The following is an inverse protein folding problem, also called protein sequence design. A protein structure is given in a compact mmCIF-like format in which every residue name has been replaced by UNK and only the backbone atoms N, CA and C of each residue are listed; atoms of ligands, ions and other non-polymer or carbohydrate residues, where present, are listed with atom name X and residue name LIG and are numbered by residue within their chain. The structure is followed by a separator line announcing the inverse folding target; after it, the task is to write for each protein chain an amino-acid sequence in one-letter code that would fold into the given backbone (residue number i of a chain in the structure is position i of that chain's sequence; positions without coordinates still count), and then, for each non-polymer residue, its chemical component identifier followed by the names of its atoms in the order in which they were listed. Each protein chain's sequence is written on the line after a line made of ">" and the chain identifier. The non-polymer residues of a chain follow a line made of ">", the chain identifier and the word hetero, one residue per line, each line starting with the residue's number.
data_IF_642958890290
#
_entry.id   IF_642958890290
#
_cell.length_a   1.000
_cell.length_b   1.000
_cell.length_c   1.000
_cell.angle_alpha   90.00
_cell.angle_beta   90.00
_cell.angle_gamma   90.00
#
_symmetry.space_group_name_H-M   'P 1'
#
loop_
_entity.id
_entity.type
_entity.pdbx_description
1 polymer ?
#
# COMPACT_ATOMS: atom_id res chain seq x y z
N UNK A 1 -14.45 -6.76 -2.93
CA UNK A 1 -13.31 -7.23 -3.35
C UNK A 1 -13.58 -7.76 -4.97
N UNK A 2 -12.32 -6.98 -5.87
CA UNK A 2 -12.20 -7.26 -7.53
C UNK A 2 -11.07 -8.48 -7.21
N UNK A 3 -11.31 -9.92 -7.64
CA UNK A 3 -10.51 -11.18 -7.92
C UNK A 3 -9.63 -10.65 -9.94
N UNK A 4 -8.77 -10.86 -10.00
CA UNK A 4 -8.13 -10.31 -11.64
C UNK A 4 -6.89 -12.37 -11.42
N UNK A 5 -7.80 -12.46 -12.58
CA UNK A 5 -7.16 -13.72 -12.75
C UNK A 5 -5.80 -12.84 -13.67
N UNK A 6 -4.61 -13.67 -13.80
CA UNK A 6 -3.62 -13.06 -14.20
C UNK A 6 -3.27 -14.07 -15.84
N UNK A 7 -2.18 -14.36 -15.57
CA UNK A 7 -1.52 -15.50 -16.46
C UNK A 7 -2.33 -16.67 -16.07
N UNK A 8 -2.27 -17.58 -17.28
CA UNK A 8 -3.02 -18.96 -17.20
C UNK A 8 -2.05 -20.20 -17.21
N UNK A 9 -0.77 -19.79 -17.60
CA UNK A 9 0.74 -20.55 -18.05
C UNK A 9 0.90 -20.39 -16.35
N UNK A 10 1.18 -19.44 -15.75
CA UNK A 10 1.55 -18.79 -14.14
C UNK A 10 0.77 -19.89 -13.46
N UNK A 11 -0.08 -19.89 -13.21
CA UNK A 11 -1.50 -20.34 -12.67
C UNK A 11 -1.52 -21.80 -12.45
N UNK A 12 -1.22 -22.30 -13.58
CA UNK A 12 -0.53 -24.00 -14.00
C UNK A 12 0.79 -24.28 -13.53
N UNK A 13 1.74 -23.46 -13.63
CA UNK A 13 3.21 -23.70 -13.20
C UNK A 13 3.56 -23.40 -12.10
N UNK A 14 2.78 -23.15 -10.81
CA UNK A 14 2.51 -22.69 -9.62
C UNK A 14 3.71 -24.05 -8.62
N UNK A 15 3.09 -25.16 -9.03
CA UNK A 15 3.97 -26.10 -8.51
C UNK A 15 5.05 -26.61 -9.07
N UNK A 16 4.92 -26.40 -10.43
CA UNK A 16 6.54 -26.74 -11.04
C UNK A 16 7.87 -25.67 -10.54
N UNK A 17 7.91 -24.49 -9.68
CA UNK A 17 8.02 -23.53 -9.40
C UNK A 17 9.03 -23.49 -8.05
N UNK A 18 9.62 -23.85 -7.73
CA UNK A 18 10.70 -23.48 -6.33
C UNK A 18 10.51 -21.91 -6.08
N UNK A 19 10.29 -22.00 -4.92
CA UNK A 19 10.20 -20.25 -3.74
C UNK A 19 11.90 -20.13 -3.62
N UNK A 20 12.48 -19.38 -3.85
CA UNK A 20 13.37 -18.61 -3.14
C UNK A 20 13.47 -17.95 -2.23
N UNK A 21 14.18 -18.05 -1.17
CA UNK A 21 13.99 -17.25 0.25
C UNK A 21 15.06 -15.90 -0.18
N UNK A 22 14.49 -14.77 -0.17
CA UNK A 22 15.29 -13.22 0.35
C UNK A 22 15.33 -12.61 1.79
N UNK A 23 15.98 -11.96 1.88
CA UNK A 23 16.21 -11.04 2.82
C UNK A 23 14.78 -10.70 3.82
N UNK A 24 13.95 -10.13 2.44
CA UNK A 24 12.55 -9.56 2.72
C UNK A 24 12.03 -10.69 3.95
N UNK A 25 12.18 -12.02 3.60
CA UNK A 25 11.64 -13.42 4.36
C UNK A 25 12.16 -13.05 5.27
N UNK A 26 13.20 -13.42 5.48
CA UNK A 26 13.93 -13.27 6.60
C UNK A 26 13.81 -12.04 7.92
N UNK A 27 13.42 -10.72 7.19
CA UNK A 27 13.38 -9.99 7.76
C UNK A 27 11.75 -9.28 8.24
N UNK A 28 10.98 -10.25 7.55
CA UNK A 28 9.33 -9.20 7.13
C UNK A 28 8.96 -9.20 8.05
N UNK A 29 9.08 -9.77 9.59
CA UNK A 29 7.96 -9.23 10.79
C UNK A 29 8.90 -7.68 10.85
N UNK A 30 10.26 -7.59 11.15
CA UNK A 30 10.75 -6.36 11.15
C UNK A 30 10.15 -4.86 10.66
N UNK A 31 10.56 -5.75 9.03
CA UNK A 31 10.01 -4.63 8.10
C UNK A 31 8.48 -4.02 7.86
N UNK A 32 7.78 -4.79 8.43
CA UNK A 32 6.25 -5.07 8.63
C UNK A 32 6.43 -3.55 9.99
N UNK A 33 6.89 -3.81 10.57
CA UNK A 33 7.04 -2.61 11.88
C UNK A 33 7.28 -1.20 11.30
N UNK A 34 8.35 -1.54 10.06
CA UNK A 34 8.85 -0.20 9.70
C UNK A 34 8.00 0.32 8.85
N UNK A 35 7.59 -0.41 7.80
CA UNK A 35 6.14 -0.15 6.48
C UNK A 35 4.94 0.67 7.93
N UNK A 36 4.78 -0.15 8.83
CA UNK A 36 3.83 0.35 9.84
C UNK A 36 4.06 1.76 10.13
N UNK A 37 5.21 2.02 10.56
CA UNK A 37 5.73 3.38 11.25
C UNK A 37 5.57 4.66 9.77
N UNK A 38 6.39 3.92 8.62
CA UNK A 38 6.56 5.33 7.45
C UNK A 38 4.45 5.91 7.36
N UNK A 39 3.67 4.75 7.53
CA UNK A 39 2.11 4.94 6.93
C UNK A 39 1.56 5.78 8.34
N UNK A 40 2.10 5.40 9.36
CA UNK A 40 1.54 6.24 10.30
C UNK A 40 2.14 7.60 10.92
N UNK A 41 3.96 7.79 10.97
CA UNK A 41 4.38 8.85 11.48
C UNK A 41 5.14 9.49 10.03
N UNK A 42 5.24 9.03 8.98
CA UNK A 42 6.18 10.25 8.26
C UNK A 42 5.12 10.54 7.14
N UNK A 43 5.51 11.03 6.03
CA UNK A 43 5.08 11.44 5.24
C UNK A 43 4.26 10.63 3.93
N UNK A 44 4.78 9.29 3.80
CA UNK A 44 4.33 8.25 3.28
C UNK A 44 2.26 7.44 3.52
N UNK A 45 1.84 8.11 2.37
CA UNK A 45 0.51 7.92 2.01
C UNK A 45 0.02 6.33 1.38
N UNK A 46 0.96 6.15 0.27
CA UNK A 46 1.31 4.48 -0.22
C UNK A 46 2.52 4.31 -0.17
N UNK A 47 2.36 2.53 -0.24
CA UNK A 47 3.18 1.68 -0.76
C UNK A 47 3.00 0.66 -1.40
N UNK A 48 3.94 0.71 -2.14
CA UNK A 48 4.04 -0.79 -3.14
C UNK A 48 5.36 -1.61 -2.92
N UNK A 49 4.90 -2.81 -2.12
CA UNK A 49 6.01 -3.17 -1.45
C UNK A 49 6.37 -4.78 -2.54
N UNK A 50 7.88 -4.80 -2.77
CA UNK A 50 7.72 -6.27 -3.70
C UNK A 50 8.36 -6.90 -2.76
N UNK A 51 8.14 -8.21 -2.83
CA UNK A 51 8.57 -9.32 -1.69
C UNK A 51 9.89 -10.30 -2.11
N UNK A 52 9.24 -10.30 -3.61
CA UNK A 52 10.22 -10.91 -4.09
C UNK A 52 11.77 -10.01 -4.64
N UNK A 53 11.60 -9.00 -4.93
CA UNK A 53 12.47 -8.31 -5.62
C UNK A 53 13.46 -6.93 -4.46
N UNK A 54 12.77 -7.17 -3.13
CA UNK A 54 13.58 -6.29 -1.99
C UNK A 54 12.80 -4.94 -2.64
N UNK A 55 12.11 -4.35 -3.19
CA UNK A 55 12.24 -2.87 -3.42
C UNK A 55 10.84 -2.76 -2.92
N UNK A 56 11.24 -1.34 -2.37
CA UNK A 56 9.54 -0.99 -2.16
C UNK A 56 9.92 0.63 -2.40
N UNK A 57 8.20 1.00 -3.78
CA UNK A 57 8.28 1.99 -3.80
C UNK A 57 7.29 2.69 -2.91
N UNK A 58 7.31 4.03 -3.13
CA UNK A 58 6.56 4.83 -1.95
C UNK A 58 6.14 6.66 -2.53
N UNK A 59 4.99 6.95 -1.94
CA UNK A 59 4.42 7.94 -2.62
C UNK A 59 4.38 8.84 -1.35
N UNK A 60 5.04 10.11 -1.36
CA UNK A 60 4.84 10.44 -0.35
C UNK A 60 4.11 12.26 -0.36
N UNK A 61 3.70 12.84 0.74
CA UNK A 61 2.50 14.34 0.55
C UNK A 61 3.46 15.24 0.74
N UNK A 62 4.89 14.89 0.70
CA UNK A 62 5.84 15.99 0.83
C UNK A 62 6.26 16.27 -0.73
N UNK A 63 6.16 15.37 -1.76
CA UNK A 63 6.70 15.05 -3.16
C UNK A 63 5.30 14.41 -3.69
N UNK A 64 4.13 14.85 -3.79
CA UNK A 64 2.80 14.09 -4.33
C UNK A 64 3.03 13.97 -5.80
N UNK A 65 3.96 14.14 -6.94
CA UNK A 65 4.10 13.56 -8.11
C UNK A 65 5.06 13.16 -8.53
N UNK A 66 5.53 12.39 -7.25
CA UNK A 66 6.76 11.64 -7.50
C UNK A 66 6.72 10.24 -7.00
N UNK A 67 7.58 9.00 -7.13
CA UNK A 67 7.57 7.75 -6.69
C UNK A 67 9.47 7.59 -6.10
N UNK A 68 9.39 7.56 -5.12
CA UNK A 68 10.49 7.37 -4.43
C UNK A 68 10.70 5.43 -4.20
N UNK A 69 11.82 5.22 -4.27
CA UNK A 69 12.19 3.65 -4.71
C UNK A 69 13.25 3.23 -3.89
N UNK A 70 13.53 2.52 -2.96
CA UNK A 70 14.21 2.31 -1.78
C UNK A 70 14.39 0.47 -1.62
N UNK A 71 15.50 0.20 -1.11
CA UNK A 71 15.51 -1.48 -0.85
C UNK A 71 14.99 -1.68 0.73
N UNK A 72 14.22 -2.90 0.41
CA UNK A 72 14.12 -3.13 2.37
C UNK A 72 14.78 -3.43 3.14
N UNK A 73 16.01 -3.60 2.63
CA UNK A 73 17.27 -3.91 3.60
C UNK A 73 17.81 -2.37 4.20
N UNK A 74 17.66 -1.85 3.49
CA UNK A 74 18.20 -0.20 3.69
C UNK A 74 17.05 0.58 4.70
N UNK A 75 16.11 0.25 4.88
CA UNK A 75 14.68 0.68 5.68
C UNK A 75 14.83 -0.28 6.86
N UNK A 76 15.63 -1.40 7.02
CA UNK A 76 15.86 -1.80 8.32
C UNK A 76 17.29 -0.78 9.22
N UNK A 77 18.02 -0.07 8.54
CA UNK A 77 18.86 0.94 9.44
C UNK A 77 17.87 2.20 10.04
N UNK A 78 17.70 2.41 10.94
CA UNK A 78 16.91 3.34 11.43
C UNK A 78 17.27 4.85 11.15
N UNK A 79 18.87 5.26 11.06
CA UNK A 79 19.07 6.23 10.43
C UNK A 79 19.00 6.76 9.09
N UNK A 80 18.85 5.48 7.89
CA UNK A 80 18.21 5.92 6.71
C UNK A 80 16.84 6.29 6.94
N UNK A 81 16.35 5.65 7.19
CA UNK A 81 14.44 6.04 7.54
C UNK A 81 14.82 7.63 8.24
N UNK A 82 15.30 7.68 9.52
CA UNK A 82 15.02 8.95 9.75
C UNK A 82 15.77 10.04 9.07
N UNK A 83 16.36 9.58 8.01
CA UNK A 83 17.15 10.89 7.16
C UNK A 83 16.22 11.20 5.57
N UNK A 84 15.71 10.08 5.55
CA UNK A 84 14.97 9.97 3.88
C UNK A 84 13.52 9.87 4.12
N UNK A 85 12.97 9.90 5.81
CA UNK A 85 11.61 10.06 5.80
C UNK A 85 10.73 11.49 6.94
N UNK A 86 10.70 12.19 6.66
CA UNK A 86 10.38 13.32 6.98
C UNK A 86 9.05 12.80 8.19
N UNK A 87 8.89 13.78 9.48
CA UNK A 87 7.83 13.29 10.52
C UNK A 87 6.58 14.53 10.48
N UNK A 88 5.57 13.59 10.28
CA UNK A 88 4.00 13.89 9.91
C UNK A 88 3.33 12.94 10.66
N UNK A 89 2.51 13.05 11.41
CA UNK A 89 1.70 12.29 11.88
C UNK A 89 0.02 11.85 11.38
N UNK A 90 -0.31 10.59 11.21
CA UNK A 90 -1.90 10.18 10.36
C UNK A 90 -2.70 11.82 10.15
N UNK A 91 -3.19 12.25 11.89
CA UNK A 91 -4.06 13.29 11.60
C UNK A 91 -3.62 14.77 10.98
N UNK A 92 -2.31 14.99 10.92
CA UNK A 92 -2.00 16.32 10.01
C UNK A 92 -1.69 16.24 8.81
N UNK A 93 -1.20 14.62 8.47
CA UNK A 93 -1.21 13.70 7.02
C UNK A 93 -2.75 14.13 6.63
N UNK A 94 -3.63 13.59 6.99
CA UNK A 94 -4.88 13.77 6.55
C UNK A 94 -5.57 14.74 5.76
N UNK A 95 -5.28 15.67 7.57
CA UNK A 95 -5.41 17.44 6.66
C UNK A 95 -4.76 18.29 5.87
N UNK A 96 -3.71 17.96 5.37
CA UNK A 96 -2.69 18.15 4.52
C UNK A 96 -3.26 17.73 2.98
N UNK A 97 -3.43 16.39 2.96
CA UNK A 97 -4.16 16.04 1.54
C UNK A 97 -5.54 16.49 1.40
N UNK A 98 -6.36 16.73 2.46
CA UNK A 98 -7.13 17.54 2.29
C UNK A 98 -7.76 18.82 1.58
N UNK A 99 -6.76 19.61 2.01
CA UNK A 99 -6.01 21.21 1.81
C UNK A 99 -5.31 21.36 0.37
N UNK A 100 -4.96 20.23 0.24
CA UNK A 100 -3.80 19.86 -1.23
C UNK A 100 -5.72 19.89 -2.71
N UNK A 101 -6.76 19.10 -1.97
CA UNK A 101 -7.62 18.23 -2.90
C UNK A 101 -8.29 20.04 -3.05
N UNK A 102 -8.45 20.71 -1.97
CA UNK A 102 -8.88 21.74 -1.71
C UNK A 102 -8.52 22.99 -2.63
N UNK A 103 -7.29 22.97 -3.12
CA UNK A 103 -6.37 23.81 -3.62
C UNK A 103 -6.68 23.42 -5.18
N UNK A 104 -6.50 21.99 -5.71
CA UNK A 104 -7.13 22.00 -6.83
C UNK A 104 -8.34 22.14 -7.30
N UNK A 105 -9.75 21.95 -6.50
CA UNK A 105 -10.84 22.28 -6.87
C UNK A 105 -10.74 23.63 -6.86
N UNK A 106 -10.13 24.51 -6.40
CA UNK A 106 -10.17 26.00 -6.52
C UNK A 106 -9.20 26.44 -7.67
N UNK A 107 -8.83 25.78 -8.87
CA UNK A 107 -7.46 26.55 -9.37
C UNK A 107 -8.06 25.86 -10.68
N UNK A 108 -8.14 27.17 -11.74
CA UNK A 108 -9.02 27.19 -13.36
C UNK A 108 -8.52 26.27 -14.40
N UNK A 109 -7.59 25.33 -13.86
CA UNK A 109 -7.36 24.13 -14.70
C UNK A 109 -8.88 22.99 -14.21
N UNK A 110 -9.08 23.07 -13.14
CA UNK A 110 -10.29 21.88 -12.59
C UNK A 110 -11.50 22.13 -13.37
N UNK A 111 -11.52 23.24 -14.28
CA UNK A 111 -13.08 23.54 -14.96
C UNK A 111 -12.37 22.57 -16.25
N UNK A 112 -11.38 22.61 -16.46
CA UNK A 112 -11.10 21.56 -17.80
C UNK A 112 -11.74 20.02 -17.51
N UNK A 113 -11.67 19.62 -16.65
CA UNK A 113 -12.36 18.28 -16.12
C UNK A 113 -13.96 18.49 -16.74
N UNK A 114 -14.38 17.11 -17.09
CA UNK A 114 -15.73 17.28 -17.55
C UNK A 114 -16.76 17.02 -16.48
N UNK A 115 -18.10 17.47 -15.97
CA UNK A 115 -18.80 18.10 -14.95
C UNK A 115 -19.14 17.07 -14.41
N UNK A 116 -19.09 15.32 -15.14
CA UNK A 116 -19.31 14.07 -14.23
C UNK A 116 -18.25 13.71 -13.12
N UNK A 117 -16.92 14.45 -13.91
CA UNK A 117 -15.41 14.02 -13.20
C UNK A 117 -15.54 15.17 -12.10
N UNK A 118 -16.13 16.46 -12.33
CA UNK A 118 -15.71 17.57 -11.00
C UNK A 118 -16.56 17.20 -10.07
N UNK A 119 -17.75 16.91 -10.05
CA UNK A 119 -19.19 16.32 -9.57
C UNK A 119 -18.11 15.10 -8.42
N UNK A 120 -18.11 13.90 -9.26
CA UNK A 120 -17.38 12.73 -8.77
C UNK A 120 -16.08 13.10 -7.52
N UNK A 121 -15.24 14.11 -7.85
CA UNK A 121 -14.33 14.60 -7.36
C UNK A 121 -14.50 15.18 -5.88
N UNK A 122 -15.62 16.29 -6.10
CA UNK A 122 -16.12 17.08 -5.04
C UNK A 122 -16.88 16.21 -4.15
N UNK A 123 -17.68 15.32 -4.63
CA UNK A 123 -18.37 14.44 -3.66
C UNK A 123 -17.55 13.62 -2.54
N UNK A 124 -16.23 12.90 -3.33
CA UNK A 124 -15.51 12.29 -2.75
C UNK A 124 -14.48 12.82 -1.88
N UNK A 125 -14.15 14.17 -2.01
CA UNK A 125 -13.11 15.06 -0.80
C UNK A 125 -14.22 15.13 -0.06
N UNK A 126 -15.41 15.55 0.10
CA UNK A 126 -16.27 16.05 0.61
C UNK A 126 -16.57 14.59 1.84
N UNK A 127 -16.76 13.68 1.54
CA UNK A 127 -16.95 12.07 2.08
C UNK A 127 -15.68 11.79 2.65
N UNK A 128 -14.52 12.36 2.58
CA UNK A 128 -13.09 12.04 2.86
C UNK A 128 -13.24 12.45 4.11
N UNK A 129 -13.84 11.22 5.83
CA UNK A 129 -13.26 12.02 6.83
C UNK A 129 -11.89 11.34 7.51
N UNK A 130 -11.28 10.49 6.89
CA UNK A 130 -9.96 10.31 7.84
C UNK A 130 -9.25 9.37 6.45
N UNK A 131 -8.30 9.29 6.46
CA UNK A 131 -7.63 8.25 5.20
C UNK A 131 -7.79 6.94 5.81
N UNK A 132 -7.76 6.56 6.85
CA UNK A 132 -7.92 4.73 7.20
C UNK A 132 -7.88 4.73 8.53
N UNK A 133 -8.34 3.65 8.79
CA UNK A 133 -8.39 3.34 10.37
C UNK A 133 -6.85 2.37 10.84
N UNK A 134 -6.57 2.81 12.02
CA UNK A 134 -5.54 2.07 12.88
C UNK A 134 -5.45 1.27 12.74
N UNK A 135 -6.39 0.33 13.18
CA UNK A 135 -6.63 -1.28 13.64
C UNK A 135 -6.39 -1.49 12.42
N UNK A 136 -6.98 -1.76 11.25
CA UNK A 136 -7.10 -2.17 9.72
C UNK A 136 -5.75 -2.35 9.42
N UNK A 137 -4.86 -1.19 9.53
CA UNK A 137 -3.65 -0.98 9.21
C UNK A 137 -2.69 -1.50 9.83
N UNK A 138 -2.54 -2.02 11.29
CA UNK A 138 -1.56 -2.74 12.27
C UNK A 138 -1.71 -4.31 11.51
N UNK A 139 -3.32 -4.72 11.75
CA UNK A 139 -3.85 -5.94 11.28
C UNK A 139 -3.56 -6.52 9.87
N UNK A 140 -3.26 -5.52 8.66
CA UNK A 140 -3.23 -5.54 7.61
C UNK A 140 -1.52 -6.05 7.66
N UNK A 141 -0.83 -4.88 8.37
CA UNK A 141 0.83 -5.23 8.45
C UNK A 141 1.20 -6.68 9.27
N UNK A 142 0.59 -7.32 10.18
CA UNK A 142 0.84 -7.77 10.76
C UNK A 142 0.75 -9.32 10.14
N UNK A 143 -0.66 -9.07 9.68
CA UNK A 143 -0.49 -10.36 8.66
C UNK A 143 -0.04 -10.25 6.64
N UNK A 144 0.71 -9.56 7.33
CA UNK A 144 1.83 -9.88 5.56
C UNK A 144 2.79 -11.19 5.40
N UNK A 145 3.33 -11.36 6.73
CA UNK A 145 3.89 -12.57 6.72
C UNK A 145 3.50 -13.85 6.43
N UNK A 146 2.23 -13.99 7.14
CA UNK A 146 0.91 -15.31 6.78
C UNK A 146 1.19 -15.57 5.06
N UNK A 147 0.70 -14.20 4.41
CA UNK A 147 0.23 -14.40 3.23
C UNK A 147 2.13 -14.67 2.45
N UNK A 148 2.77 -14.44 3.01
CA UNK A 148 3.91 -14.55 2.13
C UNK A 148 4.54 -15.72 2.38
N UNK A 149 4.47 -16.18 3.17
CA UNK A 149 4.98 -17.89 3.33
C UNK A 149 3.81 -18.93 3.24
N UNK A 150 2.49 -18.95 2.15
CA UNK A 150 1.54 -19.68 2.20
C UNK A 150 2.64 -20.25 0.80
N UNK A 151 2.05 -22.06 1.52
CA UNK A 151 2.59 -23.03 0.40
C UNK A 151 1.64 -23.00 -1.14
N UNK A 152 2.59 -23.27 -1.76
CA UNK A 152 1.63 -22.90 -3.15
C UNK A 152 1.71 -21.74 -4.00
N UNK A 153 0.04 -20.76 -3.23
CA UNK A 153 0.05 -19.37 -3.77
C UNK A 153 0.78 -18.26 -2.57
N UNK A 154 1.98 -17.94 -2.50
CA UNK A 154 2.53 -17.20 -1.99
C UNK A 154 2.51 -15.67 -2.68
N UNK A 155 2.81 -14.75 -1.60
CA UNK A 155 2.33 -13.06 -1.70
C UNK A 155 3.61 -12.67 -2.45
N UNK A 156 3.81 -12.38 -3.41
CA UNK A 156 4.66 -11.33 -4.45
C UNK A 156 4.75 -10.08 -4.02
N UNK A 157 3.74 -9.34 -4.18
CA UNK A 157 3.46 -7.92 -3.59
C UNK A 157 2.32 -7.41 -2.74
N UNK A 158 2.81 -6.31 -2.28
CA UNK A 158 1.12 -5.75 -1.48
C UNK A 158 1.52 -3.99 -1.67
N UNK A 159 0.35 -3.56 -1.85
CA UNK A 159 -0.01 -1.93 -2.41
C UNK A 159 -0.82 -1.61 -1.12
N UNK A 160 -0.61 -1.08 -0.68
CA UNK A 160 -1.11 -0.39 0.68
C UNK A 160 -1.62 1.63 0.29
N UNK A 161 -2.65 1.64 0.28
CA UNK A 161 -2.51 2.93 0.09
C UNK A 161 -3.77 3.55 1.40
N UNK A 162 -3.56 4.48 2.08
CA UNK A 162 -4.26 5.23 2.91
C UNK A 162 -5.22 6.19 2.45
N UNK A 163 -4.80 6.85 1.28
CA UNK A 163 -5.64 7.99 0.52
C UNK A 163 -7.45 7.43 0.18
N UNK A 164 -7.56 6.06 -0.05
CA UNK A 164 -8.62 5.54 -0.53
C UNK A 164 -8.63 4.24 0.29
N UNK A 165 -7.90 3.75 1.19
CA UNK A 165 -7.93 2.75 2.16
C UNK A 165 -8.14 1.47 1.38
N UNK A 166 -7.26 1.19 0.68
CA UNK A 166 -7.33 0.45 -0.36
C UNK A 166 -5.79 -0.92 -0.19
N UNK A 167 -6.02 -2.36 -0.29
CA UNK A 167 -5.04 -3.00 -0.19
C UNK A 167 -4.83 -3.61 -1.34
N UNK A 168 -3.86 -4.07 -2.19
CA UNK A 168 -3.84 -4.68 -3.01
C UNK A 168 -2.64 -5.74 -2.99
N UNK A 169 -3.11 -6.89 -3.74
CA UNK A 169 -2.11 -8.03 -3.12
C UNK A 169 -2.10 -8.95 -4.76
N UNK A 170 -0.47 -9.28 -5.25
CA UNK A 170 -0.34 -9.90 -6.45
C UNK A 170 0.60 -11.28 -5.62
N UNK A 171 -0.24 -12.32 -6.06
CA UNK A 171 0.31 -13.76 -5.57
C UNK A 171 0.87 -14.28 -6.70
N UNK A 172 1.96 -15.13 -6.59
CA UNK A 172 3.32 -16.15 -7.37
C UNK A 172 2.38 -16.69 -8.72
N UNK A 173 0.69 -17.30 -8.97
CA UNK A 173 0.05 -16.99 -9.86
C UNK A 173 -0.64 -16.42 -10.80
N UNK A 174 0.06 -15.23 -10.53
CA UNK A 174 -0.52 -13.75 -10.97
C UNK A 174 -1.60 -13.28 -11.43
N UNK A 175 -2.26 -14.14 -9.83
CA UNK A 175 -3.30 -13.42 -9.54
C UNK A 175 -3.60 -12.22 -8.60
N UNK A 176 -4.16 -11.55 -8.66
CA UNK A 176 -4.12 -10.31 -8.06
C UNK A 176 -5.90 -10.24 -6.89
N UNK A 177 -5.85 -9.56 -5.68
CA UNK A 177 -7.13 -9.40 -4.82
C UNK A 177 -6.89 -7.72 -4.10
N UNK A 178 -7.82 -7.24 -4.79
CA UNK A 178 -8.31 -5.88 -4.35
C UNK A 178 -8.94 -5.68 -3.54
N UNK A 179 -9.01 -5.50 -2.14
CA UNK A 179 -10.14 -4.57 -1.47
C UNK A 179 -9.76 -3.20 -0.40
N UNK A 180 -10.94 -3.12 0.64
CA UNK A 180 -10.79 -2.14 1.31
C UNK A 180 -9.80 -2.52 2.78
N UNK A 181 -9.17 -1.96 2.94
CA UNK A 181 -8.29 -2.33 4.55
C UNK A 181 -9.40 -2.90 5.33
N UNK A 182 -10.74 -2.43 5.79
CA UNK A 182 -11.74 -2.83 6.17
C UNK A 182 -12.03 -4.35 6.10
N UNK A 183 -12.24 -4.69 4.84
CA UNK A 183 -12.58 -6.43 4.49
C UNK A 183 -11.07 -7.23 4.15
N UNK A 184 -9.78 -6.66 4.60
CA UNK A 184 -9.10 -7.17 4.40
C UNK A 184 -8.87 -8.54 5.81
N UNK A 185 -9.51 -7.98 7.05
CA UNK A 185 -9.54 -9.07 8.14
C UNK A 185 -10.50 -10.26 7.78
N UNK A 186 -11.78 -9.54 6.93
CA UNK A 186 -12.73 -11.04 6.67
C UNK A 186 -11.60 -12.18 5.54
N UNK A 187 -10.91 -11.17 4.59
CA UNK A 187 -10.21 -12.21 3.61
C UNK A 187 -9.38 -13.07 4.20
N UNK A 188 -8.39 -12.51 5.64
CA UNK A 188 -7.57 -13.50 6.35
C UNK A 188 -8.41 -14.51 7.36
N UNK A 189 -9.50 -14.62 7.67
CA UNK A 189 -10.16 -15.39 8.63
C UNK A 189 -10.76 -16.25 7.45
N UNK A 190 -10.91 -15.96 6.24
CA UNK A 190 -12.35 -16.77 4.92
C UNK A 190 -10.84 -17.98 4.26
N UNK A 191 -9.27 -17.45 4.29
CA UNK A 191 -8.75 -17.82 3.04
C UNK A 191 -7.21 -18.34 3.95
N UNK A 192 -6.97 -18.44 5.27
CA UNK A 192 -6.35 -18.79 6.51
C UNK A 192 -6.53 -19.26 7.38
#
# INVERSE_FOLDING_TARGET
>A
MHSIKGDKSLRESVYNRQRATNSVDENIVELSRVWLYMLLETGVYRLVIGLNNAEVRIASVFDPFNTEVHLADDLLNPEYVDFHFNKINLREKSRLIKRIYQMLEHDDTFNVLSPEWQQSLLERNKKMEKLTDVNDLCFILENVAQLRHLEGYYLRSITINLFNSTVSMSFNCDGTQIMSHRKFKSFIEEYL
#
